data_IF_002466637750
#
_entry.id   IF_002466637750
#
_cell.length_a   1.000
_cell.length_b   1.000
_cell.length_c   1.000
_cell.angle_alpha   90.00
_cell.angle_beta   90.00
_cell.angle_gamma   90.00
#
_symmetry.space_group_name_H-M   'P 1'
#
loop_
_entity.id
_entity.type
_entity.pdbx_description
1 polymer ?
#
# COMPACT_ATOMS: atom_id res chain seq x y z
N UNK A 1 28.39 15.41 -10.34
CA UNK A 1 29.78 16.18 -9.77
C UNK A 1 30.67 17.16 -10.57
N UNK A 2 31.09 18.19 -11.15
CA UNK A 2 31.41 19.12 -11.60
C UNK A 2 32.20 20.03 -10.74
N UNK A 3 33.70 19.89 -10.66
CA UNK A 3 34.73 20.92 -10.15
C UNK A 3 35.25 21.70 -11.23
N UNK A 4 35.61 23.00 -10.78
CA UNK A 4 36.76 24.02 -11.39
C UNK A 4 37.85 23.34 -11.66
N UNK A 5 38.61 22.98 -13.14
CA UNK A 5 40.11 23.00 -12.90
C UNK A 5 40.89 24.40 -12.81
N UNK A 6 41.40 24.48 -11.98
CA UNK A 6 42.23 25.29 -12.15
C UNK A 6 43.17 25.72 -13.07
N UNK A 7 43.68 23.88 -13.17
CA UNK A 7 44.97 24.08 -14.23
C UNK A 7 44.86 24.30 -16.00
N UNK A 8 43.68 23.88 -16.45
CA UNK A 8 43.00 24.22 -17.95
C UNK A 8 42.32 25.72 -17.76
N UNK A 9 41.85 25.63 -16.90
CA UNK A 9 40.43 26.97 -17.18
C UNK A 9 39.05 26.58 -17.22
N UNK A 10 38.92 25.23 -16.98
CA UNK A 10 37.81 24.67 -17.24
C UNK A 10 37.03 24.06 -16.43
N UNK A 11 35.91 23.37 -16.50
CA UNK A 11 35.28 22.92 -15.83
C UNK A 11 35.37 21.22 -15.77
N UNK A 12 35.17 20.28 -15.09
CA UNK A 12 35.80 18.58 -15.12
C UNK A 12 34.81 18.04 -14.30
N UNK A 13 33.74 17.36 -14.90
CA UNK A 13 33.18 16.43 -14.05
C UNK A 13 33.95 14.86 -13.53
N UNK A 14 33.62 14.41 -12.52
CA UNK A 14 33.97 13.19 -11.82
C UNK A 14 32.71 12.28 -11.68
N UNK A 15 31.57 13.03 -11.79
CA UNK A 15 29.86 12.25 -11.74
C UNK A 15 29.08 12.71 -12.24
N UNK A 16 28.44 12.13 -13.31
CA UNK A 16 27.49 12.64 -13.91
C UNK A 16 26.09 12.14 -13.14
N UNK A 17 24.89 13.02 -13.68
CA UNK A 17 23.50 12.70 -13.15
C UNK A 17 23.20 10.94 -14.11
N UNK A 18 22.24 10.44 -13.53
CA UNK A 18 21.07 9.19 -14.04
C UNK A 18 21.20 9.92 -15.45
N UNK A 19 21.60 8.91 -16.26
CA UNK A 19 21.10 9.31 -17.65
C UNK A 19 22.26 9.96 -18.41
N UNK A 20 22.96 10.24 -17.61
CA UNK A 20 24.55 10.68 -18.34
C UNK A 20 25.77 9.73 -17.91
N UNK A 21 26.38 9.81 -19.26
CA UNK A 21 27.66 8.74 -19.17
C UNK A 21 29.14 10.02 -18.87
N UNK A 22 30.48 9.98 -18.36
CA UNK A 22 31.51 10.44 -18.33
C UNK A 22 31.94 10.25 -19.69
N UNK A 23 32.83 10.87 -20.39
CA UNK A 23 33.61 10.89 -21.49
C UNK A 23 34.44 12.47 -21.30
N UNK A 24 35.70 12.27 -20.98
CA UNK A 24 36.61 13.17 -20.95
C UNK A 24 36.78 14.45 -20.27
N UNK A 25 35.86 14.03 -18.92
CA UNK A 25 35.84 15.14 -17.55
C UNK A 25 34.54 15.99 -18.02
N UNK A 26 33.59 15.62 -18.68
CA UNK A 26 32.86 15.86 -19.36
C UNK A 26 30.97 14.69 -19.28
N UNK A 27 30.20 15.17 -19.13
CA UNK A 27 29.25 14.35 -19.09
C UNK A 27 27.64 14.89 -19.96
N UNK A 28 28.05 13.73 -20.79
CA UNK A 28 26.75 13.27 -21.91
C UNK A 28 26.02 12.71 -22.17
N UNK A 29 24.82 12.98 -22.42
CA UNK A 29 23.40 12.05 -22.28
C UNK A 29 23.24 10.59 -22.97
N UNK A 30 22.86 9.56 -22.04
CA UNK A 30 23.24 8.36 -22.91
C UNK A 30 21.59 8.14 -23.73
N UNK A 31 21.97 7.67 -24.91
CA UNK A 31 21.09 7.53 -26.25
C UNK A 31 20.64 6.25 -26.13
N UNK A 32 21.17 4.96 -25.44
CA UNK A 32 20.32 3.86 -25.32
C UNK A 32 18.97 4.02 -24.58
N UNK A 33 18.03 3.25 -24.82
CA UNK A 33 16.62 3.30 -24.14
C UNK A 33 16.78 2.49 -23.17
N UNK A 34 16.05 3.35 -21.54
CA UNK A 34 16.41 2.21 -20.82
C UNK A 34 18.01 2.21 -19.72
N UNK A 35 18.93 3.09 -20.39
CA UNK A 35 20.26 3.27 -19.67
C UNK A 35 20.38 4.09 -18.50
N UNK A 36 20.58 3.73 -17.25
CA UNK A 36 21.25 5.07 -16.48
C UNK A 36 22.63 5.66 -16.35
N UNK A 37 23.29 4.36 -16.63
CA UNK A 37 24.63 5.39 -16.70
C UNK A 37 25.41 4.42 -18.57
N UNK A 38 25.91 5.21 -19.24
CA UNK A 38 26.74 5.01 -20.17
C UNK A 38 28.12 5.51 -20.37
N UNK A 39 28.81 4.49 -20.85
CA UNK A 39 30.55 5.06 -21.12
C UNK A 39 30.76 4.82 -22.58
N UNK A 40 31.05 6.08 -23.45
CA UNK A 40 31.44 6.44 -24.65
C UNK A 40 30.03 5.95 -25.53
N UNK A 41 28.84 6.23 -25.11
CA UNK A 41 27.79 5.75 -25.72
C UNK A 41 27.36 3.84 -25.73
N UNK A 42 28.07 2.96 -24.91
CA UNK A 42 27.75 1.62 -24.06
C UNK A 42 27.08 1.66 -22.95
N UNK A 43 25.83 1.45 -22.87
CA UNK A 43 25.08 1.16 -21.55
C UNK A 43 25.83 0.73 -20.50
N UNK A 44 26.19 0.82 -19.44
CA UNK A 44 26.78 0.24 -18.27
C UNK A 44 25.92 -0.19 -16.75
N UNK A 45 24.96 0.56 -17.05
CA UNK A 45 23.35 0.10 -16.18
C UNK A 45 22.76 0.65 -16.48
N UNK A 46 21.28 0.08 -16.38
CA UNK A 46 20.48 -0.10 -16.65
C UNK A 46 19.34 0.69 -15.33
N UNK A 47 18.14 1.60 -15.88
CA UNK A 47 17.00 2.56 -15.10
C UNK A 47 16.66 1.25 -14.48
N UNK A 48 15.35 1.90 -13.06
CA UNK A 48 14.67 0.60 -12.44
C UNK A 48 13.46 0.11 -13.65
N UNK A 49 13.50 -1.19 -13.37
CA UNK A 49 12.49 -1.95 -14.63
C UNK A 49 13.06 -2.34 -15.78
N UNK A 50 14.25 -2.17 -16.15
CA UNK A 50 15.30 -2.57 -16.64
C UNK A 50 16.25 -3.69 -16.37
N UNK A 51 17.05 -4.38 -17.08
CA UNK A 51 18.09 -5.30 -17.34
C UNK A 51 19.15 -5.12 -17.67
N UNK A 52 20.26 -5.28 -17.71
CA UNK A 52 21.64 -5.08 -19.02
C UNK A 52 21.68 -6.73 -19.42
N UNK A 53 21.31 -6.58 -20.94
CA UNK A 53 21.90 -7.69 -21.61
C UNK A 53 22.70 -7.81 -22.66
N UNK A 54 24.15 -7.46 -22.65
CA UNK A 54 24.89 -6.86 -23.10
C UNK A 54 25.35 -5.69 -22.86
N UNK A 55 25.23 -4.52 -24.05
CA UNK A 55 25.23 -3.64 -23.79
C UNK A 55 23.97 -2.78 -23.56
N UNK A 56 23.40 -3.51 -24.01
CA UNK A 56 21.36 -2.66 -24.02
C UNK A 56 20.90 -2.97 -23.13
N UNK A 57 19.52 -2.10 -22.77
CA UNK A 57 19.05 -2.08 -21.15
C UNK A 57 17.60 -2.87 -22.25
N UNK A 58 17.11 -3.61 -21.69
CA UNK A 58 16.04 -4.71 -21.76
C UNK A 58 14.70 -4.12 -20.27
N UNK A 59 13.55 -3.95 -21.20
CA UNK A 59 12.46 -3.22 -20.02
C UNK A 59 12.50 -5.13 -18.82
N UNK A 60 12.37 -4.99 -18.23
CA UNK A 60 11.57 -6.11 -17.12
C UNK A 60 10.26 -6.59 -18.04
N UNK A 61 9.93 -7.96 -17.63
CA UNK A 61 8.45 -8.34 -18.17
C UNK A 61 7.72 -7.90 -17.01
N UNK A 62 6.69 -6.94 -17.63
CA UNK A 62 5.48 -6.99 -16.32
C UNK A 62 4.89 -8.12 -16.13
N UNK A 63 4.45 -8.49 -14.46
CA UNK A 63 4.19 -7.23 -13.61
C UNK A 63 5.62 -7.41 -12.53
N UNK A 64 6.75 -8.01 -13.42
CA UNK A 64 8.30 -7.68 -12.98
C UNK A 64 8.61 -6.02 -12.62
N UNK A 65 8.81 -5.38 -11.50
CA UNK A 65 9.66 -4.44 -11.13
C UNK A 65 11.20 -4.38 -11.06
N UNK A 66 11.86 -5.39 -11.17
CA UNK A 66 13.44 -5.53 -11.39
C UNK A 66 13.42 -7.10 -11.28
N UNK A 67 14.29 -7.09 -12.11
CA UNK A 67 14.67 -8.59 -12.81
C UNK A 67 16.49 -8.83 -13.58
N UNK A 68 16.83 -9.65 -13.30
CA UNK A 68 17.95 -9.80 -13.87
C UNK A 68 18.10 -10.57 -15.23
N UNK A 69 16.56 -11.07 -16.04
CA UNK A 69 16.69 -11.16 -17.27
C UNK A 69 15.20 -11.51 -17.64
N UNK A 70 15.00 -11.84 -18.70
CA UNK A 70 13.60 -11.78 -19.07
C UNK A 70 12.42 -12.79 -18.33
N UNK A 71 13.10 -14.42 -18.35
CA UNK A 71 12.91 -14.82 -17.48
C UNK A 71 12.94 -15.05 -16.07
N UNK A 72 13.70 -14.05 -14.91
CA UNK A 72 14.12 -14.08 -13.80
C UNK A 72 13.54 -13.06 -13.10
N UNK A 73 12.48 -12.76 -12.61
CA UNK A 73 12.41 -11.92 -11.55
C UNK A 73 12.29 -11.45 -10.62
N UNK A 74 13.26 -10.44 -9.85
CA UNK A 74 14.04 -10.12 -8.55
C UNK A 74 13.04 -9.54 -7.31
N UNK A 75 11.93 -8.87 -8.21
CA UNK A 75 11.05 -7.88 -7.43
C UNK A 75 9.79 -7.77 -8.18
N UNK A 76 8.74 -8.18 -7.59
CA UNK A 76 7.48 -7.26 -8.14
C UNK A 76 6.95 -6.75 -8.16
N UNK A 77 6.29 -5.77 -9.28
CA UNK A 77 5.46 -3.97 -9.21
C UNK A 77 4.59 -4.11 -7.33
N UNK A 78 4.37 -3.08 -7.24
CA UNK A 78 3.32 -3.14 -6.07
C UNK A 78 2.12 -3.22 -6.61
N UNK A 79 1.00 -3.70 -5.94
CA UNK A 79 0.16 -5.08 -5.66
C UNK A 79 0.37 -6.58 -5.78
N UNK A 80 1.63 -6.82 -5.76
CA UNK A 80 1.87 -8.13 -6.45
C UNK A 80 3.14 -8.39 -5.60
N UNK A 81 2.93 -9.67 -5.11
CA UNK A 81 3.97 -10.64 -4.24
C UNK A 81 4.78 -11.72 -5.03
N UNK A 82 5.76 -12.06 -4.72
CA UNK A 82 6.56 -12.56 -5.25
C UNK A 82 6.42 -14.47 -4.45
N UNK A 83 5.72 -15.16 -5.52
CA UNK A 83 5.74 -16.73 -5.22
C UNK A 83 6.28 -17.51 -5.95
N UNK A 84 6.44 -18.90 -5.52
CA UNK A 84 6.71 -20.51 -6.09
C UNK A 84 5.44 -20.82 -6.22
N UNK A 85 5.21 -21.13 -8.15
CA UNK A 85 4.27 -21.68 -8.16
C UNK A 85 4.87 -23.32 -7.82
N UNK A 86 4.22 -24.30 -7.60
CA UNK A 86 4.39 -26.22 -7.12
C UNK A 86 5.35 -25.86 -8.93
N UNK A 87 6.59 -26.64 -9.12
CA UNK A 87 7.36 -27.08 -10.49
C UNK A 87 7.55 -25.86 -11.27
N UNK A 88 7.34 -24.16 -10.75
CA UNK A 88 7.39 -23.25 -11.56
C UNK A 88 8.99 -22.19 -11.19
N UNK A 89 9.22 -21.57 -11.67
CA UNK A 89 9.58 -20.66 -11.64
C UNK A 89 9.18 -19.32 -10.91
N UNK A 90 9.75 -18.57 -10.28
CA UNK A 90 9.52 -17.43 -9.49
C UNK A 90 8.62 -16.66 -10.14
N UNK A 91 7.41 -16.55 -10.23
CA UNK A 91 6.24 -15.83 -10.47
C UNK A 91 6.02 -14.71 -9.65
N UNK A 92 5.02 -13.54 -9.77
CA UNK A 92 4.20 -12.16 -9.51
C UNK A 92 3.28 -12.80 -9.30
N UNK A 93 2.56 -12.36 -8.06
CA UNK A 93 0.77 -13.00 -8.31
C UNK A 93 0.44 -11.98 -7.70
N UNK A 94 -0.79 -11.46 -7.76
CA UNK A 94 -1.44 -10.22 -7.25
C UNK A 94 -2.10 -10.32 -6.03
N UNK A 95 -1.48 -9.46 -5.21
CA UNK A 95 -1.78 -9.75 -3.76
C UNK A 95 -3.89 -9.22 -3.24
N UNK A 96 -4.66 -9.14 -4.59
CA UNK A 96 -5.54 -9.75 -4.53
C UNK A 96 -6.64 -10.89 -4.52
N UNK A 97 -5.22 -11.78 -4.92
CA UNK A 97 -5.64 -13.04 -5.90
C UNK A 97 -5.77 -14.18 -4.75
N UNK A 98 -6.98 -14.52 -4.16
CA UNK A 98 -7.85 -15.53 -3.17
C UNK A 98 -7.83 -16.58 -4.14
N UNK A 99 -6.69 -17.64 -4.14
CA UNK A 99 -6.16 -18.63 -5.26
C UNK A 99 -7.14 -19.55 -5.71
N UNK A 100 -7.72 -19.58 -6.92
CA UNK A 100 -8.00 -20.77 -7.72
C UNK A 100 -7.24 -21.88 -7.42
N UNK A 101 -7.49 -23.16 -7.54
CA UNK A 101 -7.11 -24.61 -7.53
C UNK A 101 -5.22 -24.10 -7.87
N UNK A 102 -3.77 -24.47 -6.93
CA UNK A 102 -2.82 -25.36 -7.55
C UNK A 102 -1.70 -24.32 -7.04
N UNK A 103 -2.07 -23.29 -6.21
CA UNK A 103 -0.91 -22.87 -5.47
C UNK A 103 -0.80 -22.92 -4.11
N UNK A 104 0.45 -22.93 -3.35
CA UNK A 104 0.28 -22.76 -1.90
C UNK A 104 0.33 -22.00 -1.28
N UNK A 105 0.16 -20.56 -1.92
CA UNK A 105 -0.35 -19.37 -1.22
C UNK A 105 -1.28 -18.24 -1.92
N UNK A 106 -2.02 -17.68 -1.29
CA UNK A 106 -3.44 -16.93 -1.08
C UNK A 106 -3.51 -15.51 -0.99
N UNK A 107 -3.72 -14.46 -2.12
CA UNK A 107 -3.91 -13.33 -2.14
C UNK A 107 -4.88 -13.07 -1.00
N UNK A 108 -5.45 -11.91 -0.52
CA UNK A 108 -5.73 -11.22 0.45
C UNK A 108 -6.76 -10.50 -0.87
N UNK A 109 -8.56 -10.91 -0.75
CA UNK A 109 -9.38 -9.96 -1.80
C UNK A 109 -9.14 -8.54 -0.54
N UNK A 110 -9.29 -7.76 -2.55
CA UNK A 110 -9.31 -5.94 -1.94
C UNK A 110 -7.98 -5.89 -1.43
N UNK A 111 -6.74 -6.54 -1.24
CA UNK A 111 -5.57 -6.17 -0.71
C UNK A 111 -4.81 -5.81 -1.94
N UNK A 112 -4.43 -4.05 -1.80
CA UNK A 112 -3.13 -3.22 -2.73
C UNK A 112 -2.43 -3.49 -2.38
N UNK A 113 -1.48 -3.70 -1.45
CA UNK A 113 -0.20 -3.50 -1.04
C UNK A 113 0.16 -4.98 0.05
N UNK A 114 1.07 -5.99 -0.60
CA UNK A 114 1.19 -7.03 0.42
C UNK A 114 3.02 -7.27 0.48
N UNK A 115 2.78 -8.30 1.42
CA UNK A 115 4.14 -9.01 1.69
C UNK A 115 4.15 -9.92 2.17
N UNK A 116 5.08 -10.91 1.85
CA UNK A 116 5.11 -12.46 1.52
C UNK A 116 6.18 -12.35 3.24
N UNK A 117 5.90 -13.43 3.70
CA UNK A 117 6.53 -13.93 5.44
C UNK A 117 7.19 -15.05 4.58
N UNK A 118 8.13 -14.99 4.64
CA UNK A 118 9.24 -16.30 4.64
C UNK A 118 8.99 -17.34 5.24
N UNK A 119 8.74 -18.39 4.96
CA UNK A 119 8.31 -19.92 5.75
C UNK A 119 7.18 -19.92 6.27
N UNK A 120 6.38 -18.88 6.14
CA UNK A 120 4.97 -18.82 6.79
C UNK A 120 4.27 -19.54 5.74
N UNK A 121 4.32 -19.29 4.61
CA UNK A 121 3.37 -19.36 3.70
C UNK A 121 2.15 -18.59 3.27
N UNK A 122 2.32 -17.86 4.26
CA UNK A 122 1.12 -16.17 4.48
C UNK A 122 1.70 -15.05 3.90
N UNK A 123 0.59 -14.40 3.27
CA UNK A 123 0.82 -12.81 2.53
C UNK A 123 0.06 -12.10 3.77
N UNK A 124 0.84 -11.35 4.14
CA UNK A 124 0.42 -10.33 4.74
C UNK A 124 0.00 -8.69 4.01
N UNK A 125 -1.34 -8.39 4.06
CA UNK A 125 -1.98 -7.60 3.64
C UNK A 125 -1.36 -5.81 4.43
N UNK A 126 -0.65 -5.10 4.23
CA UNK A 126 -0.02 -3.68 4.18
C UNK A 126 -1.10 -2.56 4.30
N UNK A 127 -1.44 -2.64 2.93
CA UNK A 127 -2.76 -1.66 2.92
C UNK A 127 -3.96 -2.35 1.55
N UNK A 128 -4.99 -1.91 1.95
CA UNK A 128 -5.97 -2.11 0.81
C UNK A 128 -6.05 -1.42 -0.14
N UNK A 129 -6.67 -1.70 -1.25
CA UNK A 129 -6.69 -1.02 -2.28
C UNK A 129 -7.55 0.04 -2.51
N UNK A 130 -8.22 0.20 -1.29
CA UNK A 130 -8.97 1.73 -1.26
C UNK A 130 -7.69 2.43 -0.33
N UNK A 131 -7.05 2.34 0.02
CA UNK A 131 -6.33 2.84 0.78
C UNK A 131 -6.15 3.24 1.56
N UNK A 132 -7.45 2.32 2.70
CA UNK A 132 -7.88 2.09 4.01
C UNK A 132 -6.33 0.88 4.74
N UNK A 133 -6.20 1.16 5.74
CA UNK A 133 -5.45 0.11 6.55
C UNK A 133 -6.11 -1.28 6.66
N UNK A 134 -5.40 -2.63 6.34
CA UNK A 134 -6.25 -3.86 6.61
C UNK A 134 -6.51 -3.67 8.10
N UNK A 135 -7.26 -4.44 8.32
CA UNK A 135 -8.33 -4.78 9.73
C UNK A 135 -7.85 -6.48 9.84
N UNK A 136 -7.22 -6.87 10.82
CA UNK A 136 -6.61 -8.12 11.12
C UNK A 136 -6.41 -9.06 9.94
N UNK A 137 -5.50 -8.13 8.54
CA UNK A 137 -5.23 -8.94 7.24
C UNK A 137 -6.33 -8.96 6.35
N UNK A 138 -7.33 -8.24 6.23
CA UNK A 138 -8.45 -8.45 5.53
C UNK A 138 -8.53 -7.16 5.26
N UNK A 139 -9.41 -6.96 4.21
CA UNK A 139 -9.64 -5.62 3.39
C UNK A 139 -10.99 -6.08 2.84
N UNK A 140 -12.07 -5.21 2.99
CA UNK A 140 -13.50 -5.63 2.95
C UNK A 140 -14.35 -5.18 4.07
N UNK A 141 -14.23 -4.94 5.01
CA UNK A 141 -14.79 -4.07 6.84
C UNK A 141 -15.60 -3.11 5.90
N UNK A 142 -16.75 -2.90 6.16
CA UNK A 142 -17.59 -1.75 5.76
C UNK A 142 -16.31 -0.43 6.73
N UNK A 143 -16.24 0.72 6.38
CA UNK A 143 -15.79 1.93 6.80
C UNK A 143 -17.18 2.76 7.32
N UNK A 144 -17.31 1.64 8.56
CA UNK A 144 -18.02 2.20 9.88
C UNK A 144 -16.82 2.94 10.32
N UNK A 145 -17.54 4.44 10.04
CA UNK A 145 -16.51 5.18 10.60
C UNK A 145 -16.46 5.28 12.10
N UNK A 146 -15.77 4.87 12.41
CA UNK A 146 -15.54 5.11 14.16
C UNK A 146 -14.87 6.57 14.09
N UNK A 147 -16.04 7.48 13.57
CA UNK A 147 -16.73 8.73 14.40
C UNK A 147 -16.40 8.41 15.90
N UNK A 148 -14.92 8.65 16.69
CA UNK A 148 -15.05 8.88 18.23
C UNK A 148 -15.86 10.52 17.84
N UNK A 149 -17.33 10.37 17.92
CA UNK A 149 -17.35 12.08 17.38
C UNK A 149 -17.19 12.28 19.25
N UNK A 150 -17.19 13.32 20.15
CA UNK A 150 -16.56 14.02 21.15
C UNK A 150 -17.63 13.69 22.05
N UNK A 151 -18.99 13.38 21.90
CA UNK A 151 -20.05 13.34 22.45
C UNK A 151 -20.49 12.12 23.17
N UNK A 152 -19.80 11.17 23.93
CA UNK A 152 -19.91 10.12 24.56
C UNK A 152 -19.43 10.48 26.31
N UNK A 153 -18.97 11.23 26.42
CA UNK A 153 -18.66 11.78 27.97
C UNK A 153 -19.26 13.25 28.49
N UNK A 154 -20.72 13.18 27.99
CA UNK A 154 -21.44 14.22 29.40
C UNK A 154 -23.10 13.92 29.30
N UNK A 155 -23.61 13.16 30.53
CA UNK A 155 -23.11 13.15 31.93
C UNK A 155 -24.22 12.59 32.63
N UNK A 156 -23.98 11.74 33.32
CA UNK A 156 -25.27 11.39 34.22
C UNK A 156 -25.36 12.44 35.58
N UNK A 157 -26.12 13.55 35.44
CA UNK A 157 -26.20 14.73 35.89
C UNK A 157 -27.19 13.74 37.44
N UNK A 158 -27.16 13.59 38.12
CA UNK A 158 -27.63 13.28 39.30
C UNK A 158 -28.21 14.63 40.00
N UNK A 159 -29.57 14.96 39.55
CA UNK A 159 -29.96 16.12 40.23
C UNK A 159 -30.33 16.23 41.55
N UNK A 160 -29.75 16.98 42.53
CA UNK A 160 -29.94 17.14 43.66
C UNK A 160 -30.64 18.00 43.79
N UNK A 161 -32.00 17.56 44.54
CA UNK A 161 -32.83 18.87 44.57
C UNK A 161 -33.06 18.98 46.07
N UNK A 162 -32.25 20.43 45.92
CA UNK A 162 -32.51 21.47 47.26
C UNK A 162 -33.94 21.39 47.42
N UNK A 163 -34.78 21.12 48.67
CA UNK A 163 -36.16 21.25 48.89
C UNK A 163 -35.69 23.02 49.51
N UNK A 164 -36.05 23.89 49.10
CA UNK A 164 -36.24 25.24 49.86
C UNK A 164 -37.82 25.06 50.25
N UNK A 165 -38.80 25.48 51.18
CA UNK A 165 -39.76 25.30 51.24
C UNK A 165 -40.28 26.83 50.79
N UNK A 166 -41.99 26.50 50.23
CA UNK A 166 -42.71 27.67 50.45
C UNK A 166 -44.06 27.61 49.42
N UNK A 167 -45.37 26.85 49.88
CA UNK A 167 -46.39 27.01 49.51
C UNK A 167 -47.25 26.11 47.61
N UNK A 168 -47.53 25.43 47.92
CA UNK A 168 -48.64 25.10 46.92
C UNK A 168 -49.34 25.40 45.88
N UNK A 169 -49.24 24.79 44.55
CA UNK A 169 -49.83 25.12 43.69
C UNK A 169 -49.65 24.01 42.13
N UNK A 170 -50.86 23.76 42.08
CA UNK A 170 -51.54 22.80 40.92
C UNK A 170 -50.26 23.26 39.58
N UNK A 171 -49.84 22.48 38.65
CA UNK A 171 -50.15 22.69 37.32
C UNK A 171 -49.67 21.38 37.03
N UNK A 172 -50.75 20.38 36.43
CA UNK A 172 -50.73 19.50 35.67
C UNK A 172 -50.46 19.95 33.81
N UNK A 173 -49.32 19.51 33.71
CA UNK A 173 -49.70 19.47 31.88
C UNK A 173 -48.38 18.81 31.54
N UNK A 174 -48.82 17.82 30.84
CA UNK A 174 -48.39 17.03 30.01
C UNK A 174 -46.99 16.38 29.40
N UNK A 175 -47.09 14.85 30.29
CA UNK A 175 -46.54 13.86 29.41
C UNK A 175 -47.10 13.09 28.46
N UNK A 176 -47.56 13.97 26.83
CA UNK A 176 -47.67 12.94 26.05
C UNK A 176 -46.76 13.53 24.76
N UNK A 177 -45.90 12.90 23.91
CA UNK A 177 -45.68 11.61 23.24
C UNK A 177 -44.72 11.08 22.48
N UNK A 178 -45.04 10.15 22.56
CA UNK A 178 -44.56 8.97 21.38
C UNK A 178 -42.74 8.73 21.43
N UNK A 179 -42.45 7.75 21.92
CA UNK A 179 -41.67 6.52 20.90
C UNK A 179 -42.36 5.25 20.49
N UNK A 180 -42.99 5.33 19.62
CA UNK A 180 -43.45 4.05 18.78
C UNK A 180 -42.57 3.14 18.43
N UNK A 181 -43.20 1.69 19.02
CA UNK A 181 -42.74 0.57 18.94
C UNK A 181 -42.35 -0.06 17.51
N UNK A 182 -41.02 -0.59 17.57
CA UNK A 182 -41.02 -1.74 16.58
C UNK A 182 -39.99 -2.92 17.17
N UNK A 183 -40.68 -3.89 17.42
CA UNK A 183 -40.47 -5.32 17.64
C UNK A 183 -39.84 -5.89 16.62
N UNK A 184 -38.80 -6.98 17.08
CA UNK A 184 -38.47 -7.84 15.63
C UNK A 184 -37.42 -8.64 16.51
N UNK A 185 -38.14 -10.10 16.83
CA UNK A 185 -38.64 -11.16 16.47
C UNK A 185 -38.33 -12.20 17.05
N UNK A 186 -37.87 -12.66 18.52
CA UNK A 186 -36.85 -14.36 18.66
C UNK A 186 -38.35 -15.29 18.62
N UNK A 187 -37.90 -16.03 17.74
CA UNK A 187 -38.95 -17.18 17.56
C UNK A 187 -37.64 -18.50 18.31
N UNK A 188 -38.03 -19.01 19.41
CA UNK A 188 -37.96 -20.48 19.29
C UNK A 188 -39.12 -21.37 18.92
N UNK A 189 -38.17 -22.35 19.10
CA UNK A 189 -39.59 -23.46 18.60
C UNK A 189 -38.34 -24.90 18.53
N UNK A 190 -38.71 -25.95 19.80
CA UNK A 190 -38.23 -26.74 20.25
C UNK A 190 -39.09 -27.86 19.52
N UNK A 191 -39.08 -28.79 18.67
CA UNK A 191 -39.66 -30.30 18.82
C UNK A 191 -38.80 -31.14 18.31
#
# INVERSE_FOLDING_TARGET
MCAADRARAGVTCHACAEGYGLSGGSCSPCTAAGCARCDGGVCTSCKRGWHLAGDRCLACPSPCAACSSAASCLACADRYFQATPLGGPRDCVPCDQTAPQGLRMAGIHGCGLCQAQAGSGAVLCLRCADGNLPLENYCGGSSVKRRLGPGAITGITLGVTVLVGGTIGLTFSLMASKHKSQASGLRPLTA
#
